data_IF_328165697908
#
_entry.id   IF_328165697908
#
_cell.length_a   1.000
_cell.length_b   1.000
_cell.length_c   1.000
_cell.angle_alpha   90.00
_cell.angle_beta   90.00
_cell.angle_gamma   90.00
#
_symmetry.space_group_name_H-M   'P 1'
#
loop_
_entity.id
_entity.type
_entity.pdbx_description
1 polymer ?
#
# COMPACT_ATOMS: atom_id res chain seq x y z
N UNK A 1 -8.90 10.46 -16.69
CA UNK A 1 -8.70 11.30 -15.96
C UNK A 1 -8.24 10.43 -14.50
N UNK A 2 -6.79 10.93 -14.11
CA UNK A 2 -6.34 9.72 -12.92
C UNK A 2 -6.49 10.37 -11.85
N UNK A 3 -7.36 9.50 -11.68
CA UNK A 3 -8.34 9.51 -10.41
C UNK A 3 -7.13 8.79 -8.92
N UNK A 4 -7.14 9.41 -8.03
CA UNK A 4 -6.64 8.45 -6.87
C UNK A 4 -7.22 8.41 -6.09
N UNK A 5 -7.31 6.91 -5.67
CA UNK A 5 -7.84 6.24 -4.62
C UNK A 5 -7.23 5.57 -3.41
N UNK A 6 -7.81 5.38 -2.50
CA UNK A 6 -7.33 4.96 -1.17
C UNK A 6 -6.94 3.34 -1.63
N UNK A 7 -5.59 3.37 -1.60
CA UNK A 7 -5.45 1.24 -1.50
C UNK A 7 -5.55 1.03 0.00
N UNK A 8 -4.39 1.90 0.84
CA UNK A 8 -4.18 1.30 2.04
C UNK A 8 -3.67 2.27 2.86
N UNK A 9 -4.50 1.76 4.35
CA UNK A 9 -3.93 2.98 5.63
C UNK A 9 -2.45 2.27 6.24
N UNK A 10 -2.09 3.14 6.37
CA UNK A 10 -0.19 3.29 7.10
C UNK A 10 -0.88 3.39 9.08
N UNK A 11 -0.49 2.93 9.85
CA UNK A 11 -0.73 3.86 11.48
C UNK A 11 0.27 4.91 11.39
N UNK A 12 1.39 4.63 11.14
CA UNK A 12 2.59 6.42 10.86
C UNK A 12 3.14 6.42 9.22
N UNK A 13 4.13 7.37 9.54
CA UNK A 13 4.57 7.86 8.55
C UNK A 13 5.78 6.56 7.94
N UNK A 14 6.87 5.97 8.85
CA UNK A 14 7.51 4.78 8.69
C UNK A 14 6.44 4.04 8.12
N UNK A 15 5.18 2.96 8.53
CA UNK A 15 4.86 2.30 7.73
C UNK A 15 4.97 2.35 6.37
N UNK A 16 4.14 3.96 6.25
CA UNK A 16 4.00 4.45 4.86
C UNK A 16 4.72 4.26 3.73
N UNK A 17 5.72 4.86 4.53
CA UNK A 17 6.87 4.59 3.32
C UNK A 17 7.28 3.05 2.92
N UNK A 18 7.40 2.43 3.84
CA UNK A 18 7.86 0.91 3.75
C UNK A 18 6.72 0.23 2.90
N UNK A 19 5.59 0.87 2.48
CA UNK A 19 4.07 0.13 1.56
C UNK A 19 4.60 1.24 0.38
N UNK A 20 5.10 2.79 -0.18
CA UNK A 20 5.43 3.33 -0.87
C UNK A 20 6.55 2.69 -1.62
N UNK A 21 7.34 1.96 -0.73
CA UNK A 21 8.75 1.41 -1.26
C UNK A 21 8.64 -0.17 -1.83
N UNK A 22 7.26 -1.04 -1.71
CA UNK A 22 6.82 -1.89 -2.11
C UNK A 22 6.14 -1.93 -3.72
N UNK A 23 5.49 -0.63 -3.26
CA UNK A 23 4.73 -0.08 -4.88
C UNK A 23 5.50 0.45 -5.73
N UNK A 24 6.68 1.33 -5.25
CA UNK A 24 7.77 1.42 -6.30
C UNK A 24 8.22 0.18 -6.65
N UNK A 25 8.81 -0.45 -6.08
CA UNK A 25 9.28 -2.22 -6.25
C UNK A 25 8.21 -2.80 -7.91
N UNK A 26 7.01 -2.40 -7.19
CA UNK A 26 5.88 -2.78 -8.28
C UNK A 26 5.78 -2.08 -10.02
N UNK A 27 6.27 -0.68 -9.61
CA UNK A 27 6.32 0.38 -10.82
C UNK A 27 5.43 0.57 -10.43
N UNK A 28 4.22 0.61 -9.76
CA UNK A 28 3.44 1.66 -8.95
C UNK A 28 3.48 2.69 -8.41
N UNK A 29 3.24 4.03 -8.99
CA UNK A 29 3.16 5.33 -8.35
C UNK A 29 2.18 5.40 -7.00
N UNK A 30 2.32 6.14 -5.94
CA UNK A 30 1.68 6.11 -4.99
C UNK A 30 1.89 7.63 -4.70
N UNK A 31 1.15 7.92 -4.06
CA UNK A 31 0.67 9.49 -2.97
C UNK A 31 0.76 9.21 -1.38
N UNK A 32 1.39 9.69 -0.59
CA UNK A 32 0.53 9.72 1.11
C UNK A 32 -0.03 10.92 1.35
N UNK A 33 -0.99 11.02 2.26
CA UNK A 33 -1.65 11.95 2.89
C UNK A 33 -1.68 11.63 3.88
N UNK A 34 -1.75 12.54 4.60
CA UNK A 34 -2.11 12.29 6.30
C UNK A 34 -3.36 12.32 6.69
N UNK A 35 -3.20 11.10 7.50
CA UNK A 35 -4.93 10.46 7.92
C UNK A 35 -5.00 11.28 9.20
N UNK A 36 -6.46 10.97 9.90
CA UNK A 36 -6.48 10.91 11.31
C UNK A 36 -5.66 10.58 12.27
N UNK A 37 -5.18 11.35 13.88
CA UNK A 37 -4.48 10.22 14.66
C UNK A 37 -3.57 9.64 14.14
N UNK A 38 -2.58 10.62 13.21
CA UNK A 38 -0.85 10.64 12.97
C UNK A 38 -0.97 9.13 11.97
N UNK A 39 -2.30 8.75 11.22
CA UNK A 39 -2.37 7.93 10.08
C UNK A 39 -1.37 8.54 8.76
N UNK A 40 -1.30 7.68 7.89
CA UNK A 40 -1.00 8.25 6.97
C UNK A 40 -1.67 7.47 5.68
N UNK A 41 -2.12 8.20 4.78
CA UNK A 41 -3.12 7.26 4.03
C UNK A 41 -2.27 7.24 2.50
N UNK A 42 -2.31 6.30 2.04
CA UNK A 42 -1.62 5.63 0.49
C UNK A 42 -2.70 5.70 -0.25
N UNK A 43 -2.56 6.37 -1.39
CA UNK A 43 -3.35 6.24 -2.57
C UNK A 43 -2.38 6.32 -3.87
N UNK A 44 -3.06 5.68 -4.79
CA UNK A 44 -3.05 5.63 -6.15
C UNK A 44 -3.54 5.64 -6.73
N UNK A 45 -3.01 5.78 -8.65
CA UNK A 45 -3.95 5.38 -9.46
C UNK A 45 -5.52 4.49 -9.19
N UNK A 46 -6.32 4.58 -9.60
CA UNK A 46 -7.53 4.03 -9.64
C UNK A 46 -7.50 2.54 -10.88
N UNK A 47 -6.64 2.90 -11.75
CA UNK A 47 -6.22 1.46 -12.64
C UNK A 47 -5.43 0.45 -12.06
N UNK A 48 -4.57 1.05 -11.00
CA UNK A 48 -3.66 0.40 -10.08
C UNK A 48 -3.78 -0.04 -8.93
N UNK A 49 -5.06 0.14 -8.74
CA UNK A 49 -5.79 -0.35 -6.86
C UNK A 49 -5.56 -1.46 -6.66
N UNK A 50 -6.03 -2.45 -7.64
CA UNK A 50 -5.99 -4.00 -7.34
C UNK A 50 -4.56 -4.64 -7.24
N UNK A 51 -4.00 -3.95 -8.43
CA UNK A 51 -2.39 -4.42 -8.11
C UNK A 51 -1.70 -3.92 -6.79
N UNK A 52 -1.93 -2.61 -6.33
CA UNK A 52 -1.67 -2.00 -5.04
C UNK A 52 -1.80 -3.04 -4.19
N UNK A 53 -2.89 -3.04 -3.65
CA UNK A 53 -3.34 -3.85 -2.77
C UNK A 53 -2.74 -5.38 -2.61
N UNK A 54 -2.67 -5.98 -3.90
CA UNK A 54 -1.94 -7.51 -3.82
C UNK A 54 -0.47 -7.14 -3.27
N UNK A 55 0.66 -5.76 -4.27
CA UNK A 55 1.89 -6.10 -3.64
C UNK A 55 1.70 -5.06 -2.40
N UNK A 56 0.90 -4.71 -1.69
CA UNK A 56 1.15 -4.50 -0.45
C UNK A 56 1.06 -6.13 0.29
N UNK A 57 -0.27 -6.61 0.08
CA UNK A 57 0.02 -7.57 0.60
C UNK A 57 1.18 -8.56 0.80
N UNK A 58 1.28 -8.83 -0.77
CA UNK A 58 2.29 -9.82 -1.14
C UNK A 58 3.91 -9.13 0.12
N UNK A 59 4.00 -7.85 0.34
CA UNK A 59 5.17 -7.32 0.49
C UNK A 59 4.76 -7.01 2.07
N UNK A 60 4.07 -7.06 2.41
CA UNK A 60 3.65 -7.15 3.75
C UNK A 60 3.51 -8.17 5.05
N UNK A 61 2.83 -9.57 3.97
CA UNK A 61 2.72 -10.70 5.14
C UNK A 61 4.08 -10.87 4.91
N UNK A 62 3.82 -11.99 5.97
CA UNK A 62 5.50 -12.65 6.15
C UNK A 62 5.04 -14.15 6.08
N UNK A 63 5.34 -14.17 4.86
CA UNK A 63 4.72 -15.67 4.59
C UNK A 63 4.56 -16.92 4.96
N UNK A 64 2.59 -16.56 5.13
CA UNK A 64 2.17 -17.34 6.26
C UNK A 64 1.80 -18.83 5.08
N UNK A 65 2.62 -19.45 4.72
CA UNK A 65 2.64 -20.40 4.34
C UNK A 65 2.72 -21.87 5.07
N UNK A 66 1.35 -21.22 6.45
CA UNK A 66 1.51 -22.33 6.99
C UNK A 66 0.60 -23.50 6.21
N UNK A 67 1.23 -24.13 5.99
CA UNK A 67 0.46 -25.59 4.79
C UNK A 67 -0.48 -26.36 5.85
N UNK A 68 -1.77 -25.82 5.57
CA UNK A 68 -2.77 -26.99 6.41
C UNK A 68 -2.42 -28.28 6.20
N UNK A 69 -2.25 -29.10 7.57
CA UNK A 69 -1.79 -30.19 7.42
C UNK A 69 -2.94 -31.01 6.89
#
# INVERSE_FOLDING_TARGET
MSQLVHAAVAGDVREAEEMQEILRGAGIDSELESGEDDSVVVLVQESDLEAAQDAIEAGTEPDDLVAEP
#
